data_IF_374700630251
#
_entry.id   IF_374700630251
#
_cell.length_a   1.000
_cell.length_b   1.000
_cell.length_c   1.000
_cell.angle_alpha   90.00
_cell.angle_beta   90.00
_cell.angle_gamma   90.00
#
_symmetry.space_group_name_H-M   'P 1'
#
loop_
_entity.id
_entity.type
_entity.pdbx_description
1 polymer ?
#
# COMPACT_ATOMS: atom_id res chain seq x y z
N UNK A 1 3.83 21.68 -18.94
CA UNK A 1 3.30 20.83 -17.90
C UNK A 1 3.35 20.36 -16.56
N UNK A 2 2.84 20.73 -15.90
CA UNK A 2 2.90 20.78 -14.29
C UNK A 2 3.45 19.42 -13.78
N UNK A 3 4.08 19.01 -13.74
CA UNK A 3 4.80 17.61 -13.40
C UNK A 3 4.31 18.09 -11.93
N UNK A 4 3.03 18.26 -10.86
CA UNK A 4 2.88 17.86 -9.23
C UNK A 4 4.01 17.14 -8.84
N UNK A 5 5.57 17.24 -8.24
CA UNK A 5 6.16 16.24 -7.35
C UNK A 5 5.66 15.32 -6.42
N UNK A 6 5.26 14.52 -6.59
CA UNK A 6 4.16 13.68 -5.82
C UNK A 6 5.35 13.83 -4.95
N UNK A 7 4.61 14.41 -3.76
CA UNK A 7 5.27 14.37 -2.29
C UNK A 7 5.03 13.33 -1.49
N UNK A 8 6.74 12.41 -1.42
CA UNK A 8 6.55 11.41 -0.52
C UNK A 8 6.15 11.21 1.03
N UNK A 9 5.60 10.86 1.33
CA UNK A 9 5.27 10.85 2.94
C UNK A 9 5.26 9.95 3.51
N UNK A 10 6.31 9.48 3.93
CA UNK A 10 6.47 8.64 5.29
C UNK A 10 5.77 8.96 6.40
N UNK A 11 4.89 7.81 6.57
CA UNK A 11 4.36 7.19 7.46
C UNK A 11 3.86 5.49 7.93
N UNK A 12 4.16 5.98 9.50
CA UNK A 12 3.90 4.36 9.86
C UNK A 12 2.30 3.84 9.84
N UNK A 13 1.78 2.76 9.72
CA UNK A 13 0.63 2.45 9.74
C UNK A 13 0.64 0.96 11.03
N UNK A 14 -0.59 0.61 11.54
CA UNK A 14 -0.45 -0.05 12.49
C UNK A 14 -1.82 -1.29 12.16
N UNK A 15 -1.34 -2.41 11.74
CA UNK A 15 -1.84 -3.44 11.32
C UNK A 15 -2.13 -4.54 12.30
N UNK A 16 -2.99 -5.54 12.60
CA UNK A 16 -3.63 -6.69 12.71
C UNK A 16 -2.69 -7.49 12.80
N UNK A 17 -2.32 -8.29 13.69
CA UNK A 17 -0.84 -9.16 13.46
C UNK A 17 -1.26 -9.87 12.36
N UNK A 18 -2.61 -10.94 12.78
CA UNK A 18 -3.25 -11.76 11.45
C UNK A 18 -3.32 -11.01 9.79
N UNK A 19 -3.93 -10.39 10.37
CA UNK A 19 -3.99 -8.84 8.54
C UNK A 19 -2.72 -8.76 8.49
N UNK A 20 -1.78 -8.41 8.60
CA UNK A 20 -0.47 -8.29 8.17
C UNK A 20 0.26 -9.42 7.88
N UNK A 21 -0.14 -10.60 8.30
CA UNK A 21 0.54 -12.25 8.06
C UNK A 21 0.07 -12.21 7.14
N UNK A 22 -1.80 -12.47 6.56
CA UNK A 22 -2.04 -12.33 5.19
C UNK A 22 -1.35 -11.51 4.09
N UNK A 23 -1.88 -10.82 4.88
CA UNK A 23 -0.97 -9.56 3.41
C UNK A 23 0.33 -9.72 2.84
N UNK A 24 1.56 -9.86 4.11
CA UNK A 24 2.33 -10.78 3.34
C UNK A 24 2.39 -11.84 2.09
N UNK A 25 1.61 -12.78 3.05
CA UNK A 25 1.44 -14.06 1.98
C UNK A 25 0.82 -13.40 0.65
N UNK A 26 0.12 -12.43 0.61
CA UNK A 26 -0.78 -12.35 -0.65
C UNK A 26 0.65 -11.23 -1.30
N UNK A 27 1.22 -10.43 -0.98
CA UNK A 27 2.46 -9.82 -1.57
C UNK A 27 2.92 -10.56 -2.29
N UNK A 28 3.94 -11.75 -1.69
CA UNK A 28 4.52 -12.95 -1.72
C UNK A 28 3.93 -13.67 -3.17
N UNK A 29 3.12 -14.18 -2.94
CA UNK A 29 2.50 -14.18 -4.22
C UNK A 29 2.20 -14.09 -5.49
N UNK A 30 2.16 -12.56 -5.37
CA UNK A 30 2.64 -11.52 -6.32
C UNK A 30 3.21 -10.75 -6.93
N UNK A 31 4.43 -11.08 -6.29
CA UNK A 31 5.75 -10.73 -6.21
C UNK A 31 6.15 -9.30 -6.44
N UNK A 32 5.21 -8.72 -5.35
CA UNK A 32 5.47 -7.29 -4.56
C UNK A 32 5.46 -7.48 -3.48
N UNK A 33 6.35 -6.13 -2.50
CA UNK A 33 6.52 -6.06 -1.54
C UNK A 33 5.32 -5.49 -0.65
N UNK A 34 5.18 -5.41 0.62
CA UNK A 34 4.22 -5.05 1.69
C UNK A 34 3.42 -3.82 1.35
N UNK A 35 4.56 -3.00 0.85
CA UNK A 35 4.88 -2.04 0.79
C UNK A 35 3.97 -1.25 -0.20
N UNK A 36 4.25 -1.67 -1.45
CA UNK A 36 3.51 -1.34 -2.41
C UNK A 36 1.91 -2.13 -2.87
N UNK A 37 1.64 -2.80 -2.28
CA UNK A 37 0.44 -3.35 -1.86
C UNK A 37 -0.96 -2.65 -0.68
N UNK A 38 0.02 -1.93 0.22
CA UNK A 38 -0.64 -1.37 0.89
C UNK A 38 -0.65 -0.27 -0.02
N UNK A 39 0.29 0.48 -0.23
CA UNK A 39 -0.04 1.70 -1.41
C UNK A 39 -1.02 1.54 -2.34
N UNK A 40 -1.24 0.09 -3.25
CA UNK A 40 -2.42 0.17 -4.26
C UNK A 40 -3.23 0.06 -3.72
N UNK A 41 -3.45 -0.85 -2.23
CA UNK A 41 -5.03 -0.89 -1.78
C UNK A 41 -5.28 0.56 -0.99
N UNK A 42 -4.62 1.39 -0.53
CA UNK A 42 -4.81 3.08 -0.58
C UNK A 42 -5.51 3.61 -1.57
N UNK A 43 -4.70 3.63 -2.75
CA UNK A 43 -5.20 4.25 -3.61
C UNK A 43 -6.48 4.01 -4.33
N UNK A 44 -6.67 2.41 -4.42
CA UNK A 44 -8.26 2.03 -4.52
C UNK A 44 -8.91 2.41 -4.27
N UNK A 45 -8.94 2.20 -2.27
CA UNK A 45 -10.06 2.91 -1.52
C UNK A 45 -10.07 4.87 -1.56
N UNK A 46 -9.03 5.42 -2.01
CA UNK A 46 -9.21 6.75 -2.20
C UNK A 46 -9.87 7.22 -3.67
N UNK A 47 -9.76 6.17 -4.48
CA UNK A 47 -10.32 6.56 -5.68
C UNK A 47 -11.59 6.09 -5.96
N UNK A 48 -11.60 5.07 -5.47
CA UNK A 48 -13.07 4.21 -5.36
C UNK A 48 -14.16 4.95 -5.16
N UNK A 49 -14.39 6.47 -4.92
CA UNK A 49 -15.44 7.71 -4.90
C UNK A 49 -15.99 7.91 -5.95
#
# INVERSE_FOLDING_TARGET
>A
MNEKKKVRVKTTILLDKTLKKFAKLYAIQNDMSLCELIERALEEKLLSK
#
